data_IF_160197222609
#
_entry.id   IF_160197222609
#
_cell.length_a   1.000
_cell.length_b   1.000
_cell.length_c   1.000
_cell.angle_alpha   90.00
_cell.angle_beta   90.00
_cell.angle_gamma   90.00
#
_symmetry.space_group_name_H-M   'P 1'
#
loop_
_entity.id
_entity.type
_entity.pdbx_description
1 polymer ?
#
# COMPACT_ATOMS: atom_id res chain seq x y z
N UNK A 1 -19.51 25.38 24.29
CA UNK A 1 -19.82 25.29 23.03
C UNK A 1 -18.44 24.73 22.71
N UNK A 2 -17.69 23.54 22.33
CA UNK A 2 -16.07 23.31 22.67
C UNK A 2 -16.55 23.38 20.39
N UNK A 3 -15.94 23.97 20.14
CA UNK A 3 -15.73 23.84 18.48
C UNK A 3 -15.23 22.45 17.84
N UNK A 4 -15.69 21.81 17.38
CA UNK A 4 -15.28 20.36 16.77
C UNK A 4 -14.67 20.36 15.57
N UNK A 5 -14.01 21.79 15.08
CA UNK A 5 -14.35 22.02 13.94
C UNK A 5 -13.08 21.29 13.30
N UNK A 6 -11.48 20.95 13.92
CA UNK A 6 -10.92 20.09 13.37
C UNK A 6 -9.65 19.45 14.52
N UNK A 7 -10.49 18.06 13.65
CA UNK A 7 -9.71 17.51 14.90
C UNK A 7 -8.24 16.87 14.45
N UNK A 8 -7.62 17.06 13.06
CA UNK A 8 -6.38 17.00 12.80
C UNK A 8 -5.32 18.27 13.62
N UNK A 9 -6.10 19.50 14.03
CA UNK A 9 -5.36 20.45 14.69
C UNK A 9 -4.99 19.91 16.37
N UNK A 10 -6.21 19.29 16.53
CA UNK A 10 -5.85 18.85 18.19
C UNK A 10 -4.74 17.90 18.18
N UNK A 11 -5.19 16.74 17.08
CA UNK A 11 -3.76 15.84 17.36
C UNK A 11 -2.82 16.12 16.37
N UNK A 12 -2.72 17.33 16.17
CA UNK A 12 -1.00 18.67 16.20
C UNK A 12 -0.40 18.70 17.04
N UNK A 13 -1.73 19.21 17.70
CA UNK A 13 -0.96 19.95 19.42
C UNK A 13 0.28 18.40 19.68
N UNK A 14 -0.45 17.71 19.94
CA UNK A 14 0.15 16.49 20.48
C UNK A 14 1.38 15.96 20.25
N UNK A 15 1.79 16.31 18.62
CA UNK A 15 2.86 15.98 18.40
C UNK A 15 4.13 17.19 18.49
N UNK A 16 3.92 18.60 19.31
CA UNK A 16 4.78 19.26 19.79
C UNK A 16 5.69 19.12 21.26
N UNK A 17 4.76 17.88 21.43
CA UNK A 17 5.97 17.35 22.77
C UNK A 17 6.83 16.65 22.34
N UNK A 18 6.96 16.28 21.47
CA UNK A 18 7.99 15.45 20.26
C UNK A 18 8.51 16.05 19.18
N UNK A 19 9.73 17.06 19.30
CA UNK A 19 10.35 17.82 18.56
C UNK A 19 10.59 17.12 17.08
N UNK A 20 10.99 16.14 16.98
CA UNK A 20 11.39 15.40 15.77
C UNK A 20 9.91 15.16 14.85
N UNK A 21 9.15 14.48 15.80
CA UNK A 21 7.67 14.31 15.36
C UNK A 21 7.12 15.81 15.02
N UNK A 22 7.05 16.98 15.47
CA UNK A 22 6.75 18.10 15.11
C UNK A 22 7.65 18.67 14.03
N UNK A 23 8.89 18.33 13.64
CA UNK A 23 9.50 18.76 12.56
C UNK A 23 9.19 18.37 10.96
N UNK A 24 8.89 16.42 11.53
CA UNK A 24 8.35 15.75 10.31
C UNK A 24 6.99 16.23 10.18
N UNK A 25 6.07 16.72 11.12
CA UNK A 25 4.86 17.03 10.52
C UNK A 25 4.76 18.64 9.59
N UNK A 26 5.69 19.16 9.99
CA UNK A 26 6.24 20.39 9.24
C UNK A 26 6.78 20.27 8.21
N UNK A 27 7.55 19.27 8.09
CA UNK A 27 8.37 19.09 6.69
C UNK A 27 7.36 19.59 5.08
N UNK A 28 8.26 20.01 4.78
CA UNK A 28 7.71 20.06 3.00
C UNK A 28 8.80 19.71 2.65
N UNK A 29 7.88 19.22 0.82
CA UNK A 29 9.22 18.65 -0.31
C UNK A 29 9.84 17.08 0.48
N UNK A 30 10.48 16.48 -0.27
CA UNK A 30 10.97 15.14 0.26
C UNK A 30 11.36 15.09 1.30
N UNK A 31 11.14 14.11 2.11
CA UNK A 31 11.51 13.95 3.59
C UNK A 31 11.80 12.56 3.80
N UNK A 32 12.73 11.92 4.44
CA UNK A 32 12.72 10.72 5.17
C UNK A 32 12.80 10.77 6.79
N UNK A 33 11.71 10.03 7.12
CA UNK A 33 11.48 9.37 8.66
C UNK A 33 11.99 8.36 9.28
N UNK A 34 13.44 8.15 10.00
CA UNK A 34 14.12 7.39 10.41
C UNK A 34 13.46 7.50 12.02
N UNK A 35 12.92 6.30 12.32
CA UNK A 35 12.24 6.13 13.23
C UNK A 35 12.59 4.67 13.81
N UNK A 36 12.40 4.22 15.30
CA UNK A 36 12.00 2.78 15.66
C UNK A 36 10.61 2.19 15.32
N UNK A 37 10.67 0.99 16.21
CA UNK A 37 9.26 0.67 17.22
C UNK A 37 8.84 1.08 18.01
N UNK A 38 7.38 1.88 17.99
CA UNK A 38 6.75 2.57 18.97
C UNK A 38 7.52 4.06 19.00
N UNK A 39 7.92 4.98 17.88
CA UNK A 39 8.09 5.77 18.07
C UNK A 39 7.13 7.18 17.74
N UNK A 40 6.25 6.64 17.22
CA UNK A 40 4.83 7.32 16.59
C UNK A 40 4.98 7.93 15.19
N UNK A 41 5.78 6.64 14.73
CA UNK A 41 5.70 7.13 13.06
C UNK A 41 4.33 7.21 12.44
N UNK A 42 3.56 6.17 12.90
CA UNK A 42 2.07 5.74 11.92
C UNK A 42 1.54 7.06 12.79
N UNK A 43 1.52 7.50 13.98
CA UNK A 43 0.69 9.02 14.10
C UNK A 43 1.45 10.21 13.40
N UNK A 44 2.30 10.15 13.05
CA UNK A 44 2.85 11.74 13.05
C UNK A 44 2.34 11.84 11.30
N UNK A 45 2.56 10.54 10.35
CA UNK A 45 2.48 10.08 9.45
C UNK A 45 0.84 10.04 8.95
N UNK A 46 -0.12 10.00 9.80
CA UNK A 46 -1.60 10.00 9.72
C UNK A 46 -2.13 11.68 9.99
N UNK A 47 -1.44 12.15 10.74
CA UNK A 47 -1.64 14.01 11.25
C UNK A 47 -1.55 14.63 9.98
N UNK A 48 -0.29 14.39 9.62
CA UNK A 48 0.19 15.42 8.31
C UNK A 48 -0.38 14.96 7.11
N UNK A 49 -1.16 13.61 7.03
CA UNK A 49 -1.70 12.99 6.20
C UNK A 49 -3.30 13.92 6.28
N UNK A 50 -3.86 14.33 6.90
CA UNK A 50 -5.15 15.08 7.47
C UNK A 50 -4.70 15.87 7.35
N UNK A 51 -3.96 16.88 7.66
CA UNK A 51 -3.58 18.19 7.32
C UNK A 51 -3.32 18.38 5.84
N UNK A 52 -2.49 17.83 5.37
CA UNK A 52 -1.95 17.85 3.27
C UNK A 52 -3.53 17.67 2.39
N UNK A 53 -4.58 17.15 2.87
CA UNK A 53 -5.69 16.71 2.84
C UNK A 53 -6.57 17.63 2.78
N UNK A 54 -6.50 19.10 3.86
CA UNK A 54 -7.34 19.70 4.35
C UNK A 54 -6.81 20.97 3.22
N UNK A 55 -5.34 21.45 3.56
CA UNK A 55 -4.70 22.48 3.36
C UNK A 55 -4.37 22.57 1.87
N UNK A 56 -3.75 21.50 1.18
CA UNK A 56 -3.17 21.64 0.23
C UNK A 56 -3.57 20.56 -0.95
N UNK A 57 -4.22 19.64 -0.60
CA UNK A 57 -4.66 18.78 -1.54
C UNK A 57 -5.71 19.15 -2.74
N UNK A 58 -5.59 19.92 -3.49
CA UNK A 58 -7.34 20.59 -4.22
C UNK A 58 -6.98 19.29 -5.48
N UNK A 59 -8.46 19.12 -5.62
CA UNK A 59 -8.98 18.30 -7.01
C UNK A 59 -8.29 19.30 -8.28
N UNK A 60 -7.71 18.71 -9.24
CA UNK A 60 -7.57 16.78 -9.13
C UNK A 60 -6.81 16.20 -8.80
N UNK A 61 -5.54 17.05 -8.17
CA UNK A 61 -4.62 16.45 -7.52
C UNK A 61 -5.24 15.38 -6.18
N UNK A 62 -4.30 14.17 -6.01
CA UNK A 62 -4.53 13.14 -5.57
C UNK A 62 -3.16 12.76 -4.33
N UNK A 63 -3.46 12.85 -3.24
CA UNK A 63 -2.78 12.18 -2.11
C UNK A 63 -2.56 10.67 -2.36
N UNK A 64 -1.28 10.17 -2.34
CA UNK A 64 -1.11 8.35 -2.55
C UNK A 64 -0.62 8.37 -1.18
N UNK A 65 -0.87 7.36 -0.41
CA UNK A 65 -0.05 6.28 0.87
C UNK A 65 -0.19 5.01 0.61
N UNK A 66 0.96 4.73 0.65
CA UNK A 66 1.29 3.46 -0.16
C UNK A 66 2.13 2.76 1.05
N UNK A 67 1.77 1.81 1.29
CA UNK A 67 2.78 0.36 2.17
C UNK A 67 2.10 -0.66 1.83
N UNK A 68 3.15 -1.47 2.44
CA UNK A 68 3.12 -3.34 2.03
C UNK A 68 2.12 -4.16 2.09
N UNK A 69 1.19 -4.02 3.88
CA UNK A 69 0.46 -4.53 3.90
C UNK A 69 -0.91 -4.23 4.29
N UNK A 70 -1.74 -5.24 3.82
CA UNK A 70 -3.47 -4.75 3.96
C UNK A 70 -3.90 -4.22 5.51
N UNK A 71 -2.92 -5.11 6.39
CA UNK A 71 -3.51 -4.48 8.10
C UNK A 71 -2.87 -2.88 8.18
N UNK A 72 -1.85 -2.43 7.61
CA UNK A 72 -1.19 -1.14 7.35
C UNK A 72 -2.41 -0.21 6.71
N UNK A 73 -2.86 -1.10 5.74
CA UNK A 73 -4.11 -0.13 5.22
C UNK A 73 -5.29 0.33 6.09
N UNK A 74 -5.83 -0.96 6.85
CA UNK A 74 -7.14 -1.16 7.34
C UNK A 74 -6.59 0.28 9.03
N UNK A 75 -5.15 0.00 9.31
CA UNK A 75 -5.04 1.25 10.75
C UNK A 75 -5.26 2.26 10.36
N UNK A 76 -4.52 2.77 9.04
CA UNK A 76 -4.60 4.36 8.59
C UNK A 76 -5.71 4.81 8.28
N UNK A 77 -6.16 3.62 8.01
CA UNK A 77 -7.73 4.03 7.21
C UNK A 77 -8.73 4.92 8.45
N UNK A 78 -8.80 3.54 9.83
CA UNK A 78 -9.51 3.67 10.92
C UNK A 78 -8.59 5.21 11.38
N UNK A 79 -7.46 5.42 11.67
CA UNK A 79 -6.85 6.12 12.18
C UNK A 79 -6.94 8.10 11.60
N UNK A 80 -6.85 7.81 10.14
CA UNK A 80 -7.71 9.11 9.13
C UNK A 80 -9.47 9.45 9.18
N UNK A 81 -9.99 8.29 9.46
CA UNK A 81 -11.64 8.72 9.67
C UNK A 81 -11.32 9.19 11.01
N UNK A 82 -10.89 8.83 12.08
CA UNK A 82 -11.22 9.49 13.33
C UNK A 82 -10.64 11.09 13.31
N UNK A 83 -9.66 10.95 12.35
CA UNK A 83 -9.21 12.77 12.34
C UNK A 83 -10.01 13.62 11.16
N UNK A 84 -11.19 12.98 11.25
CA UNK A 84 -12.24 13.60 9.94
C UNK A 84 -11.25 13.68 8.58
N UNK A 85 -10.36 12.95 8.45
CA UNK A 85 -9.94 12.65 6.73
C UNK A 85 -10.49 11.51 6.36
N UNK A 86 -11.47 12.24 5.38
CA UNK A 86 -12.40 11.16 4.13
C UNK A 86 -11.31 10.56 3.49
N UNK A 87 -11.28 9.13 2.91
CA UNK A 87 -10.47 9.00 1.94
C UNK A 87 -10.83 9.50 0.53
N UNK A 88 -12.83 9.65 0.53
CA UNK A 88 -12.96 10.37 -0.88
C UNK A 88 -11.78 10.52 -2.05
N UNK A 89 -12.08 10.75 -2.91
CA UNK A 89 -11.44 10.86 -4.53
C UNK A 89 -9.73 11.32 -4.31
N UNK A 90 -9.32 12.11 -3.23
CA UNK A 90 -8.46 13.00 -3.19
C UNK A 90 -7.15 11.88 -2.13
N UNK A 91 -7.83 10.51 -1.17
CA UNK A 91 -6.16 10.12 -0.81
C UNK A 91 -6.90 8.23 -1.37
N UNK A 92 -5.81 8.33 -1.91
CA UNK A 92 -5.58 6.95 -2.09
C UNK A 92 -4.90 6.39 -1.41
N UNK A 93 -5.33 5.04 -0.57
CA UNK A 93 -4.79 4.48 0.67
C UNK A 93 -4.72 2.85 0.01
N UNK A 94 -3.52 2.27 -0.32
CA UNK A 94 -3.38 1.05 -0.87
C UNK A 94 -1.84 0.71 -0.77
N UNK A 95 -1.33 -0.56 -0.47
CA UNK A 95 -0.65 -1.09 -1.02
C UNK A 95 0.24 -1.26 -1.95
N UNK A 96 1.81 -1.67 -2.14
CA UNK A 96 2.39 -1.68 -3.37
C UNK A 96 1.80 -1.97 -4.54
N UNK A 97 1.51 -3.64 -4.44
CA UNK A 97 1.13 -4.39 -5.11
C UNK A 97 -0.29 -3.28 -6.07
N UNK A 98 -1.27 -3.53 -5.20
CA UNK A 98 -2.23 -3.16 -5.46
C UNK A 98 -2.50 -1.62 -6.47
N UNK A 99 -1.33 -0.56 -6.00
CA UNK A 99 -1.25 0.29 -6.45
C UNK A 99 -0.74 0.79 -7.71
N UNK A 100 0.24 -0.10 -8.19
CA UNK A 100 0.58 -0.26 -9.16
C UNK A 100 0.19 -0.97 -9.95
N UNK A 101 -1.08 -2.33 -9.62
CA UNK A 101 -1.83 -2.85 -10.75
C UNK A 101 -3.10 -1.56 -10.94
N UNK A 102 -3.55 -1.29 -10.15
CA UNK A 102 -4.48 -0.34 -10.43
C UNK A 102 -4.41 1.01 -10.92
N UNK A 103 -3.31 1.41 -11.00
CA UNK A 103 -3.28 3.40 -11.07
C UNK A 103 -1.78 2.93 -11.99
N UNK A 104 -1.08 2.06 -12.47
CA UNK A 104 -0.04 1.62 -13.54
C UNK A 104 -0.18 0.85 -14.59
N UNK A 105 -0.46 -0.55 -14.08
CA UNK A 105 -0.66 -1.66 -15.29
C UNK A 105 -2.03 -1.29 -16.01
N UNK A 106 -3.21 -1.70 -15.55
CA UNK A 106 -4.32 -1.56 -15.99
C UNK A 106 -4.55 -0.44 -16.70
N UNK A 107 -4.34 0.96 -16.57
CA UNK A 107 -4.74 1.70 -17.24
C UNK A 107 -4.15 2.16 -18.71
N UNK A 108 -2.82 1.49 -18.37
CA UNK A 108 -1.77 2.08 -19.47
C UNK A 108 -1.52 0.05 -20.20
N UNK A 109 -2.03 -0.53 -19.88
CA UNK A 109 -2.23 -2.05 -20.61
C UNK A 109 -2.53 -2.02 -22.02
N UNK A 110 -3.02 -1.57 -22.56
CA UNK A 110 -3.45 -1.31 -23.36
C UNK A 110 -2.40 -0.47 -24.52
N UNK A 111 -1.91 0.50 -24.19
CA UNK A 111 -0.74 1.40 -24.70
C UNK A 111 1.16 0.91 -24.39
N UNK A 112 0.90 0.08 -23.40
CA UNK A 112 1.68 -1.11 -23.43
C UNK A 112 1.87 -2.29 -24.20
N UNK A 113 0.37 -2.87 -25.20
CA UNK A 113 0.32 -3.89 -25.59
C UNK A 113 0.31 -5.30 -24.80
N UNK A 114 0.00 -4.70 -23.66
CA UNK A 114 -0.23 -5.83 -22.54
C UNK A 114 -1.81 -6.12 -23.07
N UNK A 115 -1.61 -7.52 -23.12
CA UNK A 115 -2.86 -8.33 -22.65
C UNK A 115 -3.44 -9.01 -21.59
N UNK A 116 -3.96 -7.70 -20.81
CA UNK A 116 -4.85 -7.99 -19.53
C UNK A 116 -6.17 -8.56 -19.79
N UNK A 117 -6.61 -9.65 -19.41
CA UNK A 117 -8.13 -10.31 -19.18
C UNK A 117 -9.15 -9.49 -18.27
N UNK A 118 -9.78 -9.26 -19.14
CA UNK A 118 -11.28 -8.42 -18.19
C UNK A 118 -12.50 -9.25 -17.89
N UNK A 119 -13.00 -9.53 -16.95
CA UNK A 119 -12.50 -9.01 -15.24
C UNK A 119 -10.90 -9.79 -15.36
N UNK A 120 -9.69 -8.58 -14.41
CA UNK A 120 -8.46 -9.50 -14.37
C UNK A 120 -8.59 -10.04 -12.75
N UNK A 121 -8.38 -11.31 -12.85
CA UNK A 121 -9.27 -12.26 -11.28
C UNK A 121 -7.59 -12.41 -11.03
N UNK A 122 -6.95 -11.88 -9.84
CA UNK A 122 -5.72 -12.35 -9.17
C UNK A 122 -6.09 -13.68 -8.75
N UNK A 123 -5.29 -14.80 -8.51
CA UNK A 123 -5.29 -15.56 -8.45
C UNK A 123 -5.18 -16.39 -6.67
N UNK A 124 -5.61 -16.93 -6.16
CA UNK A 124 -5.13 -17.19 -4.78
C UNK A 124 -3.95 -18.14 -4.96
N UNK A 125 -3.43 -18.80 -4.30
CA UNK A 125 -1.93 -19.29 -4.16
C UNK A 125 -2.34 -20.45 -4.13
N UNK A 126 -3.26 -21.38 -4.05
CA UNK A 126 -3.94 -22.74 -4.28
C UNK A 126 -4.21 -22.02 -5.88
N UNK A 127 -5.05 -21.47 -6.42
CA UNK A 127 -5.37 -21.19 -7.79
C UNK A 127 -4.39 -21.22 -8.33
N UNK A 128 -2.79 -20.79 -7.97
CA UNK A 128 -1.75 -20.47 -8.84
C UNK A 128 -0.73 -21.53 -8.69
N UNK A 129 -0.67 -22.38 -7.38
CA UNK A 129 -0.08 -23.66 -7.98
C UNK A 129 -1.27 -24.29 -9.34
N UNK A 130 -1.99 -24.50 -9.06
CA UNK A 130 -2.55 -25.41 -9.77
C UNK A 130 -2.50 -25.22 -11.16
N UNK A 131 -2.89 -23.83 -11.86
CA UNK A 131 -2.34 -22.67 -12.89
C UNK A 131 -0.79 -23.87 -13.46
N UNK A 132 -0.18 -23.85 -12.43
CA UNK A 132 1.67 -23.84 -12.66
C UNK A 132 1.38 -25.24 -13.00
N UNK A 133 1.26 -26.07 -12.05
CA UNK A 133 1.16 -27.51 -12.40
C UNK A 133 0.51 -27.87 -13.71
N UNK A 134 -0.56 -27.15 -14.30
CA UNK A 134 -1.13 -27.34 -15.31
C UNK A 134 -0.79 -26.90 -16.67
N UNK A 135 -0.11 -25.56 -16.79
CA UNK A 135 1.29 -25.33 -17.51
C UNK A 135 2.05 -26.08 -17.90
N UNK A 136 2.91 -26.59 -16.46
CA UNK A 136 3.97 -27.38 -16.43
C UNK A 136 3.80 -28.49 -17.37
N UNK A 137 2.40 -29.34 -16.91
CA UNK A 137 2.42 -30.85 -17.56
C UNK A 137 1.70 -30.22 -19.27
N UNK A 138 1.23 -29.31 -19.51
CA UNK A 138 0.97 -29.24 -21.26
C UNK A 138 2.47 -28.85 -22.09
N UNK A 139 2.84 -28.15 -20.94
CA UNK A 139 4.55 -27.56 -21.89
C UNK A 139 5.71 -28.81 -21.52
N UNK A 140 5.49 -29.72 -21.02
CA UNK A 140 6.48 -30.57 -20.36
C UNK A 140 6.09 -31.81 -20.73
N UNK A 141 4.49 -32.28 -20.88
CA UNK A 141 4.21 -33.26 -21.31
C UNK A 141 4.50 -34.85 -19.62
N UNK A 142 4.16 -34.06 -18.75
CA UNK A 142 4.69 -34.50 -17.71
C UNK A 142 5.93 -35.22 -17.09
N UNK A 143 6.75 -34.83 -18.26
CA UNK A 143 9.02 -35.49 -18.18
C UNK A 143 9.32 -34.28 -17.55
N UNK A 144 9.21 -33.82 -16.56
CA UNK A 144 9.97 -32.29 -16.38
C UNK A 144 11.39 -33.87 -15.40
N UNK A 145 12.50 -32.92 -15.54
CA UNK A 145 13.43 -33.47 -15.16
C UNK A 145 13.35 -33.08 -14.02
N UNK A 146 13.99 -33.88 -12.62
CA UNK A 146 14.24 -33.51 -11.53
C UNK A 146 14.62 -32.12 -11.04
N UNK A 147 15.52 -32.31 -11.92
CA UNK A 147 16.17 -30.57 -11.65
C UNK A 147 15.47 -29.49 -11.63
N UNK A 148 14.93 -29.53 -12.64
CA UNK A 148 13.56 -28.37 -13.01
C UNK A 148 12.60 -28.17 -11.50
N UNK A 149 12.09 -29.43 -11.35
CA UNK A 149 11.09 -29.54 -10.19
C UNK A 149 12.22 -28.86 -9.06
N UNK A 150 13.13 -29.53 -8.51
CA UNK A 150 14.30 -28.68 -7.32
C UNK A 150 14.41 -27.65 -7.71
N UNK A 151 14.84 -26.71 -8.79
CA UNK A 151 14.86 -25.28 -8.91
C UNK A 151 13.53 -24.40 -8.43
N UNK A 152 12.26 -25.33 -9.36
CA UNK A 152 11.19 -24.65 -8.98
C UNK A 152 11.08 -24.80 -7.58
N UNK A 153 10.72 -25.74 -6.89
CA UNK A 153 10.81 -25.93 -5.32
C UNK A 153 11.71 -25.33 -4.36
N UNK A 154 12.98 -24.82 -4.78
CA UNK A 154 14.07 -23.96 -4.26
C UNK A 154 13.58 -22.59 -4.63
N UNK A 155 13.24 -21.87 -5.49
CA UNK A 155 12.75 -20.93 -5.55
C UNK A 155 11.45 -20.45 -4.66
N UNK A 156 10.36 -21.40 -4.56
CA UNK A 156 9.39 -20.99 -3.89
C UNK A 156 9.54 -20.86 -2.81
N UNK A 157 10.61 -21.81 -1.83
CA UNK A 157 11.19 -21.88 -0.79
C UNK A 157 11.62 -20.40 -0.05
N UNK A 158 12.58 -19.84 -1.33
CA UNK A 158 13.15 -18.58 -1.34
C UNK A 158 12.53 -17.58 -0.96
N UNK A 159 10.98 -17.45 -1.62
CA UNK A 159 9.69 -16.40 -1.33
C UNK A 159 9.50 -16.55 -0.20
N UNK A 160 9.62 -15.46 0.34
CA UNK A 160 8.93 -15.87 2.51
C UNK A 160 7.28 -15.74 1.95
N UNK A 161 6.86 -16.67 2.50
CA UNK A 161 5.57 -16.65 2.81
C UNK A 161 5.03 -15.43 3.49
N UNK A 162 4.43 -14.35 3.26
CA UNK A 162 3.90 -13.25 3.25
C UNK A 162 2.79 -13.43 4.73
N UNK A 163 2.46 -14.53 4.92
CA UNK A 163 1.00 -15.01 5.93
C UNK A 163 1.95 -15.83 7.16
N UNK A 164 2.78 -15.27 7.92
CA UNK A 164 3.67 -15.55 9.06
C UNK A 164 3.87 -14.66 10.18
#
# INVERSE_FOLDING_TARGET
MISTAFPHLTAAEDLRGNEDQWRAYQSTGNCVILAGPGSGKTKTITVKIARLLAEDVHRPRRLACITYSNACVGELRSRLSKLGADEGDRLLLSTVHSFCLTELVLPYAALASLDVPDPLVVASPAQARKLFADAYREQLGGNAPNWFRMACDKLRRTIPDKDS
#
